data_IF_556913930765
#
_entry.id   IF_556913930765
#
_cell.length_a   1.000
_cell.length_b   1.000
_cell.length_c   1.000
_cell.angle_alpha   90.00
_cell.angle_beta   90.00
_cell.angle_gamma   90.00
#
_symmetry.space_group_name_H-M   'P 1'
#
loop_
_entity.id
_entity.type
_entity.pdbx_description
1 polymer ?
#
# COMPACT_ATOMS: atom_id res chain seq x y z
N UNK A 1 -13.11 -30.72 13.64
CA UNK A 1 -12.65 -30.03 14.13
C UNK A 1 -12.03 -28.73 12.94
N UNK A 2 -12.64 -28.28 12.21
CA UNK A 2 -12.73 -27.25 11.24
C UNK A 2 -13.29 -26.13 11.34
N UNK A 3 -13.52 -25.47 12.63
CA UNK A 3 -13.84 -24.60 13.03
C UNK A 3 -13.07 -23.12 13.69
N UNK A 4 -11.93 -23.49 14.24
CA UNK A 4 -11.01 -22.52 14.88
C UNK A 4 -10.21 -21.77 14.03
N UNK A 5 -9.90 -21.51 12.82
CA UNK A 5 -9.00 -20.88 12.08
C UNK A 5 -9.96 -19.72 11.62
N UNK A 6 -11.69 -20.04 10.89
CA UNK A 6 -12.32 -19.21 10.50
C UNK A 6 -12.73 -18.31 11.75
N UNK A 7 -12.69 -18.71 13.12
CA UNK A 7 -13.22 -18.08 13.73
C UNK A 7 -11.78 -16.86 14.66
N UNK A 8 -11.01 -17.15 14.38
CA UNK A 8 -9.79 -16.47 14.97
C UNK A 8 -9.74 -15.23 13.51
N UNK A 9 -9.79 -15.67 12.26
CA UNK A 9 -10.06 -14.92 11.33
C UNK A 9 -11.07 -13.50 11.48
N UNK A 10 -11.74 -14.33 11.77
CA UNK A 10 -13.52 -13.41 11.52
C UNK A 10 -13.36 -12.67 13.26
N UNK A 11 -12.51 -12.77 14.32
CA UNK A 11 -12.60 -12.23 15.89
C UNK A 11 -11.37 -11.03 15.65
N UNK A 12 -10.41 -11.35 14.74
CA UNK A 12 -9.73 -10.35 14.05
C UNK A 12 -9.84 -9.05 13.62
N UNK A 13 -11.03 -10.04 12.28
CA UNK A 13 -11.74 -9.22 11.54
C UNK A 13 -12.55 -7.87 12.24
N UNK A 14 -13.71 -8.69 13.41
CA UNK A 14 -14.03 -7.46 14.51
C UNK A 14 -13.66 -6.70 14.93
N UNK A 15 -12.60 -7.26 15.63
CA UNK A 15 -11.62 -6.29 16.59
C UNK A 15 -11.22 -4.97 16.04
N UNK A 16 -10.86 -5.26 14.41
CA UNK A 16 -10.57 -4.28 13.60
C UNK A 16 -11.42 -2.80 13.07
N UNK A 17 -12.42 -3.61 12.75
CA UNK A 17 -13.29 -3.04 12.42
C UNK A 17 -13.93 -1.80 13.39
N UNK A 18 -13.57 -1.97 14.27
CA UNK A 18 -13.91 -1.21 15.70
C UNK A 18 -12.72 -0.50 16.05
N UNK A 19 -11.56 -0.82 15.30
CA UNK A 19 -10.47 0.38 15.72
C UNK A 19 -10.18 1.08 14.50
N UNK A 20 -10.81 0.63 12.99
CA UNK A 20 -11.15 1.54 12.02
C UNK A 20 -12.24 3.21 12.33
N UNK A 21 -12.88 2.59 13.82
CA UNK A 21 -14.09 3.63 14.15
C UNK A 21 -13.81 5.40 14.68
N UNK A 22 -12.66 5.43 14.94
CA UNK A 22 -12.10 6.77 16.05
C UNK A 22 -11.27 7.66 14.75
N UNK A 23 -11.26 7.90 13.64
CA UNK A 23 -11.76 9.33 12.79
C UNK A 23 -12.36 9.25 12.32
N UNK A 24 -13.44 10.46 12.07
CA UNK A 24 -14.34 11.05 11.22
C UNK A 24 -15.87 10.45 10.68
N UNK A 25 -16.90 9.76 11.87
CA UNK A 25 -17.86 9.92 11.21
C UNK A 25 -18.68 11.30 12.07
N UNK A 26 -18.41 12.30 11.19
CA UNK A 26 -20.05 13.20 10.90
C UNK A 26 -19.65 13.38 9.74
N UNK A 27 -21.06 13.01 9.02
CA UNK A 27 -21.60 13.38 7.75
C UNK A 27 -21.79 15.21 7.87
N UNK A 28 -21.47 16.29 7.68
CA UNK A 28 -22.06 17.41 7.31
C UNK A 28 -21.67 18.57 7.99
N UNK A 29 -20.25 18.25 8.61
CA UNK A 29 -20.25 19.93 9.40
C UNK A 29 -18.59 20.04 9.31
N UNK A 30 -18.00 21.16 8.46
CA UNK A 30 -16.75 21.21 8.00
C UNK A 30 -16.46 20.34 6.67
N UNK A 31 -16.60 21.01 5.63
CA UNK A 31 -16.01 21.35 4.37
C UNK A 31 -14.48 21.98 4.46
N UNK A 32 -13.77 21.01 5.58
CA UNK A 32 -12.08 21.21 5.70
C UNK A 32 -12.13 20.43 4.27
N UNK A 33 -11.20 20.98 3.75
CA UNK A 33 -10.83 20.91 2.39
C UNK A 33 -9.86 19.77 2.27
N UNK A 34 -10.35 18.14 1.94
CA UNK A 34 -9.39 17.04 2.25
C UNK A 34 -8.02 17.17 1.77
N UNK A 35 -6.74 17.00 2.67
CA UNK A 35 -5.35 16.94 1.95
C UNK A 35 -5.53 16.07 1.26
N UNK A 36 -5.69 16.13 -0.50
CA UNK A 36 -5.25 14.85 -1.21
C UNK A 36 -4.13 14.24 -0.98
N UNK A 37 -3.79 12.76 -1.02
CA UNK A 37 -2.90 12.09 -0.54
C UNK A 37 -1.64 12.53 -1.93
N UNK A 38 -0.39 12.43 -2.13
CA UNK A 38 0.14 13.08 -2.99
C UNK A 38 1.05 11.74 -3.72
N UNK A 39 0.80 11.78 -5.38
CA UNK A 39 1.52 10.79 -5.99
C UNK A 39 2.57 10.66 -6.15
N UNK A 40 3.46 9.75 -5.94
CA UNK A 40 5.05 8.87 -5.74
C UNK A 40 4.97 7.75 -6.63
N UNK A 41 6.64 8.15 -6.62
CA UNK A 41 7.01 7.30 -8.15
C UNK A 41 6.60 5.69 -7.67
N UNK A 42 6.33 5.14 -8.40
CA UNK A 42 6.10 3.45 -8.05
C UNK A 42 7.19 2.61 -7.68
N UNK A 43 8.69 3.70 -8.08
CA UNK A 43 9.65 2.96 -8.14
C UNK A 43 10.10 1.55 -8.62
N UNK A 44 11.27 0.82 -9.00
CA UNK A 44 11.53 0.00 -10.16
C UNK A 44 11.31 -1.39 -9.77
N UNK A 45 10.80 -1.69 -8.34
CA UNK A 45 10.69 -2.83 -7.84
C UNK A 45 9.07 -3.16 -7.55
N UNK A 46 8.18 -2.98 -8.02
CA UNK A 46 6.87 -3.18 -7.87
C UNK A 46 7.29 -5.14 -8.82
N UNK A 47 6.28 -5.72 -8.38
CA UNK A 47 6.89 -7.13 -8.52
C UNK A 47 6.47 -7.65 -9.66
N UNK A 48 8.03 -8.13 -10.19
CA UNK A 48 8.16 -8.34 -11.64
C UNK A 48 7.48 -9.82 -12.25
N UNK A 49 7.06 -10.59 -11.36
CA UNK A 49 6.82 -11.90 -11.17
C UNK A 49 5.74 -11.88 -10.02
N UNK A 50 4.55 -11.77 -10.48
CA UNK A 50 3.27 -11.62 -9.69
C UNK A 50 3.54 -13.06 -8.44
N UNK A 51 3.41 -13.03 -7.14
CA UNK A 51 3.46 -13.85 -6.06
C UNK A 51 1.88 -14.91 -6.50
N UNK A 52 2.08 -16.33 -6.47
CA UNK A 52 1.24 -17.23 -6.42
C UNK A 52 -0.45 -16.85 -5.83
N UNK A 53 -0.39 -16.40 -4.38
CA UNK A 53 -1.19 -15.60 -3.63
C UNK A 53 -1.23 -14.17 -3.66
N UNK A 54 -2.03 -13.58 -3.64
CA UNK A 54 -2.13 -11.87 -3.72
C UNK A 54 -2.94 -11.38 -2.46
N UNK A 55 -3.36 -11.84 -1.74
CA UNK A 55 -4.25 -11.66 -0.83
C UNK A 55 -3.68 -10.67 0.00
N UNK A 56 -4.75 -10.15 1.30
CA UNK A 56 -4.54 -9.45 1.93
C UNK A 56 -3.44 -9.73 3.45
N UNK A 57 -2.96 -10.55 3.07
CA UNK A 57 -2.19 -11.51 4.44
C UNK A 57 -0.65 -11.96 4.29
N UNK A 58 0.31 -11.15 4.35
CA UNK A 58 1.74 -10.75 3.60
C UNK A 58 2.02 -11.79 4.38
N UNK A 59 1.78 -12.57 5.64
CA UNK A 59 2.37 -13.27 6.20
C UNK A 59 2.34 -15.09 6.68
N UNK A 60 1.18 -15.25 5.61
CA UNK A 60 1.03 -16.69 5.58
C UNK A 60 0.81 -16.40 3.96
N UNK A 61 1.59 -18.06 3.80
CA UNK A 61 1.86 -18.53 2.14
C UNK A 61 1.91 -20.10 1.88
N UNK A 62 0.97 -20.10 0.46
CA UNK A 62 0.74 -21.55 0.30
C UNK A 62 0.62 -22.58 2.33
N UNK A 63 0.14 -22.52 3.04
CA UNK A 63 -0.43 -23.19 4.52
C UNK A 63 0.65 -23.33 5.44
N UNK A 64 1.90 -22.25 5.05
CA UNK A 64 3.28 -22.89 5.55
C UNK A 64 2.85 -22.13 7.08
N UNK A 65 3.33 -23.32 7.45
CA UNK A 65 3.69 -23.09 9.52
C UNK A 65 4.52 -22.36 10.11
N UNK A 66 5.31 -21.95 8.83
CA UNK A 66 6.40 -20.87 9.04
C UNK A 66 5.93 -19.68 9.05
N UNK A 67 6.30 -18.52 9.85
CA UNK A 67 5.11 -17.42 8.97
C UNK A 67 6.93 -16.49 8.96
N UNK A 68 6.42 -15.60 8.51
CA UNK A 68 7.45 -14.20 8.65
C UNK A 68 7.88 -13.66 9.16
N UNK A 69 9.19 -12.89 8.89
CA UNK A 69 9.90 -12.49 10.68
C UNK A 69 9.52 -11.20 10.11
N UNK A 70 9.25 -10.13 11.26
CA UNK A 70 9.35 -8.97 11.51
C UNK A 70 8.24 -8.60 12.31
N UNK A 71 8.25 -6.93 12.63
CA UNK A 71 7.01 -6.19 13.50
C UNK A 71 5.96 -6.59 12.90
N UNK A 72 5.23 -7.58 13.22
CA UNK A 72 3.27 -7.68 12.74
C UNK A 72 2.72 -6.34 12.74
N UNK A 73 2.62 -6.23 11.84
CA UNK A 73 1.52 -4.75 11.60
C UNK A 73 0.36 -5.15 10.57
N UNK A 74 -0.76 -4.52 11.39
CA UNK A 74 -2.17 -4.46 10.82
C UNK A 74 -2.21 -2.97 10.40
N UNK A 75 -2.03 -2.93 8.94
CA UNK A 75 -2.58 -2.12 8.17
C UNK A 75 -3.72 -1.61 7.71
N UNK A 76 -4.52 -0.58 7.86
CA UNK A 76 -5.66 -0.51 7.42
C UNK A 76 -6.32 1.25 7.15
N UNK A 77 -6.89 1.47 6.27
CA UNK A 77 -7.82 2.87 6.19
C UNK A 77 -8.61 2.47 5.06
N UNK A 78 -9.34 3.93 4.95
CA UNK A 78 -10.06 4.09 3.82
C UNK A 78 -9.83 4.91 2.42
N UNK A 79 -10.38 4.46 1.18
CA UNK A 79 -10.29 5.31 0.55
C UNK A 79 -10.81 6.16 -0.15
N UNK A 80 -10.84 7.10 -0.10
CA UNK A 80 -11.99 8.92 -0.30
C UNK A 80 -11.87 9.40 -1.35
N UNK A 81 -13.00 9.90 -2.28
CA UNK A 81 -12.77 10.96 -3.45
C UNK A 81 -12.66 12.32 -2.81
N UNK A 82 -12.37 13.04 -3.66
CA UNK A 82 -12.23 14.16 -2.88
C UNK A 82 -13.02 15.00 -2.51
N UNK A 83 -14.30 14.80 -2.16
CA UNK A 83 -15.63 15.15 -1.41
C UNK A 83 -15.39 14.41 -0.04
N UNK A 84 -14.79 13.73 -0.05
CA UNK A 84 -14.32 13.02 1.29
C UNK A 84 -15.44 11.35 1.31
N UNK A 85 -16.33 11.12 0.07
CA UNK A 85 -16.68 10.19 -0.09
C UNK A 85 -16.20 8.80 -0.02
N UNK A 86 -16.69 7.63 0.52
CA UNK A 86 -15.82 6.43 0.39
C UNK A 86 -15.89 5.63 -1.17
N UNK A 87 -14.69 5.30 -1.36
CA UNK A 87 -14.63 4.70 -2.94
C UNK A 87 -14.94 3.37 -2.43
N UNK A 88 -15.79 2.57 -3.32
CA UNK A 88 -16.21 1.35 -2.77
C UNK A 88 -15.43 0.55 -4.14
N UNK A 89 -15.49 -1.00 -4.30
CA UNK A 89 -14.83 -2.04 -4.96
C UNK A 89 -13.39 -1.13 -5.90
N UNK A 90 -12.74 -0.73 -5.14
CA UNK A 90 -11.53 -0.18 -5.69
C UNK A 90 -10.16 -1.36 -5.20
N UNK A 91 -9.53 -0.99 -5.93
CA UNK A 91 -8.04 -2.54 -5.70
C UNK A 91 -7.21 -1.78 -4.92
N UNK A 92 -6.91 -1.43 -3.51
CA UNK A 92 -5.56 -0.91 -3.02
C UNK A 92 -4.75 -2.15 -3.15
N UNK A 93 -3.26 -1.96 -3.80
CA UNK A 93 -1.95 -3.09 -3.73
C UNK A 93 -1.10 -2.48 -2.99
N UNK A 94 -0.41 -3.29 -2.27
CA UNK A 94 0.77 -2.70 -1.66
C UNK A 94 2.10 -3.30 -1.65
N UNK A 95 2.78 -3.00 -1.91
CA UNK A 95 4.53 -3.83 -2.06
C UNK A 95 5.63 -3.14 -1.26
N UNK A 96 6.22 -4.13 -0.35
CA UNK A 96 7.42 -3.57 0.04
C UNK A 96 8.20 -4.44 0.65
N UNK A 97 9.39 -4.24 1.14
CA UNK A 97 10.62 -5.15 1.69
C UNK A 97 10.13 -5.89 2.49
N UNK A 98 10.80 -7.36 2.91
CA UNK A 98 11.31 -8.33 3.68
C UNK A 98 11.62 -7.63 5.19
N UNK A 99 12.08 -8.06 6.09
CA UNK A 99 12.63 -7.36 7.03
C UNK A 99 14.11 -8.04 6.75
N UNK A 100 14.56 -8.56 5.86
CA UNK A 100 16.25 -8.59 5.64
C UNK A 100 16.29 -7.27 4.51
N UNK A 101 15.41 -6.18 4.38
CA UNK A 101 15.53 -5.63 3.09
C UNK A 101 15.37 -5.89 1.49
N UNK A 102 14.92 -6.94 1.64
CA UNK A 102 14.82 -7.49 0.19
C UNK A 102 13.27 -7.57 -0.23
N UNK A 103 12.62 -6.64 -1.84
CA UNK A 103 11.54 -6.86 -2.01
C UNK A 103 11.59 -8.16 -3.27
N UNK A 104 9.96 -8.41 -3.62
CA UNK A 104 9.94 -9.77 -4.48
C UNK A 104 9.98 -9.33 -5.66
N UNK A 105 11.45 -8.98 -6.10
CA UNK A 105 11.82 -8.41 -7.62
C UNK A 105 12.91 -8.58 -8.26
N UNK A 106 13.27 -9.44 -9.04
CA UNK A 106 14.56 -10.24 -9.80
C UNK A 106 15.64 -9.27 -9.52
N UNK A 107 15.49 -7.72 -9.60
CA UNK A 107 16.48 -6.45 -9.65
C UNK A 107 16.53 -6.19 -7.99
N UNK A 108 15.70 -6.58 -7.23
CA UNK A 108 15.82 -6.29 -6.09
C UNK A 108 16.94 -6.25 -5.42
N UNK A 109 17.86 -5.95 -4.08
CA UNK A 109 19.09 -6.42 -3.28
C UNK A 109 19.06 -7.30 -2.69
N UNK A 110 19.30 -8.08 -2.29
CA UNK A 110 19.66 -8.66 -1.22
C UNK A 110 18.62 -10.48 -1.70
N UNK A 111 18.50 -10.26 -2.83
CA UNK A 111 17.36 -11.36 -3.32
C UNK A 111 17.78 -13.13 -3.05
N UNK A 112 19.13 -13.27 -2.77
CA UNK A 112 19.20 -14.81 -2.19
C UNK A 112 18.86 -14.34 -0.45
N UNK A 113 19.35 -13.68 0.01
CA UNK A 113 18.41 -13.53 1.55
C UNK A 113 17.46 -13.26 1.98
N UNK A 114 16.48 -13.18 0.69
CA UNK A 114 14.69 -12.99 1.32
C UNK A 114 14.53 -13.91 2.12
N UNK A 115 13.08 -13.63 2.79
CA UNK A 115 12.41 -14.67 3.74
C UNK A 115 11.35 -15.21 2.97
N UNK A 116 11.64 -16.32 2.16
CA UNK A 116 11.13 -17.27 1.76
C UNK A 116 9.25 -17.25 2.26
N UNK A 117 9.07 -16.40 3.73
CA UNK A 117 7.64 -17.35 4.18
C UNK A 117 7.07 -15.35 4.06
N UNK A 118 7.93 -14.65 3.53
CA UNK A 118 7.14 -13.12 3.51
C UNK A 118 6.89 -13.18 1.65
N UNK A 119 5.42 -12.93 1.58
CA UNK A 119 4.94 -12.51 0.45
C UNK A 119 4.82 -11.45 -0.45
N UNK A 120 5.63 -10.09 0.04
CA UNK A 120 6.05 -9.12 -0.09
C UNK A 120 5.03 -8.47 -1.24
N UNK A 121 4.07 -8.76 -1.34
CA UNK A 121 2.89 -7.87 -2.22
C UNK A 121 1.27 -8.73 -1.91
N UNK A 122 0.46 -7.29 -1.85
CA UNK A 122 -1.31 -8.02 -1.84
C UNK A 122 -2.02 -7.30 -1.97
N UNK A 123 -3.07 -7.48 -2.38
CA UNK A 123 -3.98 -6.82 -2.36
C UNK A 123 -5.62 -7.08 -2.36
N UNK A 124 -6.17 -5.43 -1.84
CA UNK A 124 -7.06 -5.80 -0.69
C UNK A 124 -8.31 -4.84 -2.09
N UNK A 125 -9.80 -5.21 -2.17
CA UNK A 125 -11.07 -4.49 -2.76
C UNK A 125 -11.67 -3.72 -1.24
N UNK A 126 -11.72 -2.74 -1.43
CA UNK A 126 -12.75 -1.93 -0.74
C UNK A 126 -14.05 -2.67 -0.65
N UNK A 127 -14.42 -2.24 0.47
CA UNK A 127 -16.03 -2.06 1.01
C UNK A 127 -16.66 -1.04 0.39
N UNK A 128 -17.89 -1.69 0.86
CA UNK A 128 -19.06 -0.61 0.72
C UNK A 128 -19.00 1.02 1.39
N UNK A 129 -17.91 0.99 2.39
CA UNK A 129 -17.57 2.05 3.57
C UNK A 129 -16.03 2.62 2.89
N UNK A 130 -15.53 1.82 1.79
CA UNK A 130 -14.14 2.28 1.82
C UNK A 130 -13.17 1.67 1.85
N UNK A 131 -13.16 1.05 2.96
CA UNK A 131 -12.26 0.34 4.14
C UNK A 131 -11.36 -0.70 3.09
N UNK A 132 -9.86 -0.79 3.64
CA UNK A 132 -8.98 -1.55 2.97
C UNK A 132 -8.80 -2.06 4.45
N UNK A 133 -7.73 -3.70 4.61
CA UNK A 133 -6.69 -3.67 5.38
C UNK A 133 -6.01 -4.83 5.00
N UNK A 134 -4.77 -4.90 5.51
CA UNK A 134 -3.90 -5.88 5.47
C UNK A 134 -3.67 -6.60 6.71
N UNK A 135 -2.51 -7.35 6.54
CA UNK A 135 -1.81 -8.45 7.46
C UNK A 135 0.01 -8.16 7.21
N UNK A 136 0.68 -7.37 7.36
CA UNK A 136 2.19 -7.21 7.01
C UNK A 136 3.12 -6.87 7.85
N UNK A 137 4.25 -6.70 8.05
CA UNK A 137 5.50 -6.61 8.65
C UNK A 137 5.55 -4.84 8.49
N UNK A 138 5.97 -4.56 9.68
CA UNK A 138 6.67 -3.26 9.55
C UNK A 138 7.43 -2.84 9.04
N UNK A 139 7.59 -1.49 7.60
CA UNK A 139 8.94 -2.25 6.62
C UNK A 139 10.52 -1.54 7.84
N UNK A 140 11.47 -1.77 7.15
CA UNK A 140 12.40 -1.39 7.78
C UNK A 140 13.46 -0.41 6.04
N UNK A 141 14.17 -0.04 6.37
CA UNK A 141 15.14 0.93 5.53
C UNK A 141 15.73 -0.45 4.76
N UNK A 142 16.11 0.31 3.34
CA UNK A 142 16.96 -0.56 2.62
C UNK A 142 17.89 0.28 1.56
N UNK A 143 19.00 -0.59 1.08
CA UNK A 143 19.74 0.47 0.31
C UNK A 143 19.41 1.11 -0.92
N UNK A 144 19.39 1.72 -1.53
CA UNK A 144 19.27 2.33 -2.60
C UNK A 144 20.31 3.21 -3.42
N UNK A 145 21.08 2.64 -4.72
CA UNK A 145 21.99 3.46 -4.68
C UNK A 145 23.59 3.84 -4.06
N UNK A 146 23.58 5.06 -3.54
CA UNK A 146 24.34 5.18 -2.66
C UNK A 146 24.30 5.29 -1.15
N UNK A 147 22.97 5.56 -1.22
CA UNK A 147 22.36 5.82 0.47
C UNK A 147 21.32 5.02 0.75
N UNK A 148 20.02 5.19 1.49
CA UNK A 148 19.33 4.41 2.03
C UNK A 148 18.03 5.06 1.83
N UNK A 149 17.31 4.46 1.40
CA UNK A 149 15.61 5.12 1.70
C UNK A 149 15.06 4.90 2.61
N UNK A 150 14.11 5.67 3.38
CA UNK A 150 13.18 5.92 4.77
C UNK A 150 12.79 4.38 4.36
N UNK A 151 12.26 4.04 5.63
CA UNK A 151 11.08 2.83 5.65
C UNK A 151 9.48 3.35 4.82
N UNK A 152 9.65 2.47 3.89
CA UNK A 152 7.96 2.84 3.56
C UNK A 152 6.88 1.59 3.19
N UNK A 153 5.69 1.71 2.93
CA UNK A 153 5.50 0.83 2.15
C UNK A 153 4.66 1.32 0.81
N UNK A 154 4.97 1.09 -0.44
CA UNK A 154 4.39 1.02 -1.77
C UNK A 154 2.97 1.15 -1.55
N UNK A 155 2.19 1.89 -2.23
CA UNK A 155 0.74 1.80 -2.05
C UNK A 155 -0.05 1.99 -3.39
N UNK A 156 -1.03 1.94 -4.33
CA UNK A 156 -1.42 1.92 -5.27
C UNK A 156 -3.10 1.21 -5.45
N UNK A 157 -3.94 2.41 -5.99
CA UNK A 157 -5.33 2.46 -5.80
C UNK A 157 -5.45 2.63 -7.42
N UNK A 158 -6.30 1.24 -7.46
CA UNK A 158 -6.54 0.80 -8.60
C UNK A 158 -7.96 1.04 -9.06
N UNK A 159 -9.23 1.19 -9.73
CA UNK A 159 -10.51 1.51 -9.81
C UNK A 159 -10.87 1.07 -11.06
N UNK A 160 -11.87 0.25 -11.79
CA UNK A 160 -12.43 -0.69 -12.93
C UNK A 160 -10.91 -0.59 -13.44
N UNK A 161 -10.24 -1.44 -13.15
CA UNK A 161 -8.65 -1.45 -13.65
C UNK A 161 -7.97 -0.43 -14.44
N UNK A 162 -7.96 0.94 -13.82
CA UNK A 162 -6.60 2.12 -13.54
C UNK A 162 -6.50 2.33 -12.76
N UNK A 163 -5.02 2.59 -12.67
CA UNK A 163 -3.88 3.14 -11.57
C UNK A 163 -4.66 4.52 -11.59
N UNK A 164 -5.20 4.88 -10.94
CA UNK A 164 -5.67 6.16 -10.29
C UNK A 164 -4.39 6.95 -9.12
N UNK A 165 -3.82 6.20 -8.25
CA UNK A 165 -3.16 6.83 -7.52
C UNK A 165 -2.04 5.97 -6.93
N UNK A 166 -0.47 6.15 -7.45
CA UNK A 166 0.60 5.51 -6.55
C UNK A 166 1.21 6.44 -5.65
N UNK A 167 1.46 5.89 -4.51
CA UNK A 167 1.76 6.34 -3.69
C UNK A 167 2.87 5.76 -2.33
N UNK A 168 3.47 6.25 -1.77
CA UNK A 168 4.28 5.55 -0.49
C UNK A 168 3.79 6.11 0.96
N UNK A 169 3.52 5.27 1.54
CA UNK A 169 3.30 5.68 3.09
C UNK A 169 4.59 5.66 3.81
N UNK A 170 5.13 6.55 5.04
CA UNK A 170 6.36 6.11 5.71
C UNK A 170 6.03 6.38 6.77
N UNK A 171 7.26 5.68 8.02
CA UNK A 171 6.65 5.96 9.10
C UNK A 171 6.93 7.18 9.87
N UNK A 172 6.03 7.65 10.44
CA UNK A 172 6.20 8.87 11.09
C UNK A 172 7.32 9.23 12.18
N UNK A 173 8.18 10.19 11.70
CA UNK A 173 8.88 10.45 13.18
C UNK A 173 10.62 9.47 12.34
N UNK A 174 10.58 9.09 11.41
CA UNK A 174 11.86 8.02 11.70
C UNK A 174 12.54 9.37 10.65
N UNK A 175 14.02 9.03 11.45
CA UNK A 175 15.14 10.18 11.21
C UNK A 175 15.73 9.67 9.25
N UNK A 176 15.19 8.54 8.23
CA UNK A 176 15.64 8.84 7.04
C UNK A 176 14.88 9.58 6.32
N UNK A 177 13.50 9.75 6.76
CA UNK A 177 12.58 11.21 6.16
C UNK A 177 13.26 12.50 5.59
N UNK A 178 14.74 12.71 6.84
CA UNK A 178 14.90 14.11 6.30
C UNK A 178 15.56 14.16 5.39
N UNK A 179 16.25 12.84 5.17
CA UNK A 179 17.40 12.65 3.65
C UNK A 179 16.74 11.91 2.86
N UNK A 180 15.50 11.20 2.90
CA UNK A 180 15.01 10.62 1.35
C UNK A 180 14.48 11.54 0.68
N UNK A 181 15.08 11.71 -0.27
CA UNK A 181 14.93 12.25 -1.55
C UNK A 181 13.63 12.30 -2.29
N UNK A 182 13.14 11.21 -2.58
CA UNK A 182 11.75 10.86 -2.90
C UNK A 182 10.39 11.64 -2.23
N UNK A 183 10.70 11.72 -0.63
CA UNK A 183 9.99 11.94 0.27
C UNK A 183 9.89 13.47 0.22
N UNK A 184 11.44 14.43 0.17
CA UNK A 184 11.62 15.55 -0.28
C UNK A 184 11.19 16.36 -1.39
N UNK A 185 10.76 15.52 -2.20
CA UNK A 185 10.06 16.07 -3.55
C UNK A 185 8.66 16.48 -3.39
N UNK A 186 8.05 16.03 -2.43
CA UNK A 186 6.42 16.54 -1.79
C UNK A 186 6.19 18.32 -1.48
N UNK A 187 6.51 19.02 -2.10
CA UNK A 187 6.72 20.61 -1.82
C UNK A 187 5.93 20.65 -0.29
N UNK A 188 4.74 20.65 -1.17
CA UNK A 188 3.22 20.35 -0.15
C UNK A 188 3.44 19.50 1.59
N UNK A 189 3.50 20.88 2.55
CA UNK A 189 3.77 20.16 3.96
C UNK A 189 2.69 19.69 4.48
N UNK A 190 1.41 19.61 3.86
CA UNK A 190 0.19 18.90 4.47
C UNK A 190 0.07 17.74 3.99
N UNK A 191 0.32 17.94 2.50
CA UNK A 191 0.90 16.08 1.58
C UNK A 191 1.64 15.46 2.05
N UNK A 192 2.91 16.22 2.45
CA UNK A 192 3.90 16.02 3.21
C UNK A 192 3.40 15.23 4.49
N UNK A 193 2.23 15.67 5.63
CA UNK A 193 2.36 14.31 6.17
C UNK A 193 1.15 13.73 6.07
N UNK A 194 0.49 13.78 5.31
CA UNK A 194 -0.82 13.21 5.05
C UNK A 194 -0.25 11.44 4.78
N UNK A 195 0.76 11.43 4.39
CA UNK A 195 1.98 9.78 4.06
C UNK A 195 2.75 9.64 5.52
N UNK A 196 2.91 10.21 6.40
CA UNK A 196 3.02 9.99 7.56
C UNK A 196 2.43 9.23 8.58
N UNK A 197 2.89 7.74 8.76
CA UNK A 197 1.88 6.95 9.20
C UNK A 197 2.27 6.32 10.89
N UNK A 198 1.88 6.44 11.84
CA UNK A 198 2.38 6.08 13.14
C UNK A 198 2.04 4.14 13.08
N UNK A 199 3.08 3.68 13.79
CA UNK A 199 3.17 2.34 13.82
C UNK A 199 2.98 2.15 15.20
N UNK A 200 1.69 2.05 15.57
CA UNK A 200 1.69 2.08 17.47
C UNK A 200 1.58 0.29 17.67
N UNK A 201 1.89 0.29 19.29
CA UNK A 201 1.53 -1.33 19.79
C UNK A 201 -0.04 -1.42 19.71
N UNK A 202 -0.73 -2.21 19.08
CA UNK A 202 -1.98 -3.08 19.35
C UNK A 202 -2.41 -3.36 20.59
N UNK A 203 -3.46 -2.80 21.52
CA UNK A 203 -3.77 -3.36 22.92
C UNK A 203 -4.05 -4.79 22.86
N UNK A 204 -3.26 -5.28 24.02
CA UNK A 204 -3.92 -6.62 24.30
C UNK A 204 -3.02 -7.30 23.29
N UNK A 205 -2.21 -7.44 22.27
CA UNK A 205 -2.11 -8.18 21.89
C UNK A 205 -0.58 -9.09 22.14
N UNK A 206 -0.45 -10.31 22.28
CA UNK A 206 0.66 -11.03 23.09
C UNK A 206 1.69 -11.43 22.60
N UNK A 207 1.28 -10.95 21.02
CA UNK A 207 3.15 -10.95 20.24
C UNK A 207 3.07 -9.90 19.77
N UNK A 208 3.33 -8.93 20.38
CA UNK A 208 3.77 -7.24 20.26
C UNK A 208 3.26 -6.64 18.85
N UNK A 209 1.71 -7.39 18.35
CA UNK A 209 1.59 -6.56 17.47
C UNK A 209 1.50 -5.61 17.09
N UNK A 210 1.42 -4.74 15.88
CA UNK A 210 1.65 -3.26 15.86
C UNK A 210 -0.01 -2.70 14.65
N UNK A 211 -0.44 -1.54 14.99
CA UNK A 211 -1.57 -1.08 14.29
C UNK A 211 -0.62 0.23 13.33
N UNK A 212 -1.35 0.45 12.39
CA UNK A 212 -1.27 1.75 11.36
C UNK A 212 -2.21 1.62 10.61
N UNK A 213 -2.62 3.19 10.38
CA UNK A 213 -3.84 3.83 9.61
C UNK A 213 -3.13 4.63 8.51
N UNK A 214 -3.93 4.17 7.70
CA UNK A 214 -3.37 5.51 6.51
C UNK A 214 -4.88 5.39 5.49
N UNK A 215 -5.41 6.96 5.63
CA UNK A 215 -6.32 6.67 4.51
C UNK A 215 -5.84 7.30 3.51
N UNK A 216 -6.08 7.23 2.35
CA UNK A 216 -6.12 7.75 0.52
C UNK A 216 -7.07 9.21 0.66
N UNK A 217 -6.58 9.71 0.15
CA UNK A 217 -7.57 10.80 0.07
C UNK A 217 -7.11 11.45 -1.94
N UNK A 218 -8.30 10.92 -2.87
CA UNK A 218 -7.58 10.90 -4.00
C UNK A 218 -8.43 12.35 -4.44
N UNK A 219 -7.47 13.07 -5.23
CA UNK A 219 -7.93 14.53 -6.34
C UNK A 219 -8.58 14.43 -7.22
N UNK A 220 -9.17 15.16 -7.99
CA UNK A 220 -9.87 15.14 -9.12
C UNK A 220 -8.68 14.24 -10.00
N UNK A 221 -9.51 12.81 -10.89
CA UNK A 221 -8.93 12.69 -11.67
C UNK A 221 -9.17 13.33 -12.78
N UNK A 222 -8.58 12.91 -14.07
CA UNK A 222 -8.85 13.33 -15.27
C UNK A 222 -9.64 12.83 -16.51
N UNK A 223 -10.14 11.64 -15.72
CA UNK A 223 -10.79 10.57 -15.84
C UNK A 223 -12.37 10.19 -14.89
N UNK A 224 -12.48 11.37 -14.19
CA UNK A 224 -13.54 11.93 -13.25
C UNK A 224 -14.25 12.17 -14.64
N UNK A 225 -15.46 11.79 -14.64
CA UNK A 225 -17.16 12.12 -14.93
C UNK A 225 -17.04 13.49 -14.01
N UNK A 226 -18.13 14.32 -14.61
CA UNK A 226 -18.16 15.77 -13.63
C UNK A 226 -19.63 15.38 -12.69
N UNK A 227 -19.70 13.86 -12.69
CA UNK A 227 -20.45 13.40 -11.74
C UNK A 227 -19.19 12.32 -10.21
N UNK A 228 -18.37 12.34 -10.82
CA UNK A 228 -17.58 12.08 -10.14
C UNK A 228 -17.38 10.54 -9.96
N UNK A 229 -17.81 9.70 -11.54
CA UNK A 229 -17.24 8.21 -11.36
C UNK A 229 -16.13 8.04 -12.67
N UNK A 230 -15.45 7.24 -12.71
CA UNK A 230 -13.77 7.30 -13.22
C UNK A 230 -14.17 5.95 -14.16
N UNK A 231 -14.12 6.12 -15.48
CA UNK A 231 -14.43 5.46 -16.65
C UNK A 231 -13.06 4.40 -16.40
N UNK A 232 -13.67 3.25 -17.21
CA UNK A 232 -13.31 1.66 -17.06
C UNK A 232 -12.13 1.25 -18.06
N UNK A 233 -11.14 0.16 -17.34
CA UNK A 233 -10.11 -0.19 -17.94
C UNK A 233 -9.86 -1.88 -17.05
N UNK A 234 -7.89 -2.13 -17.61
CA UNK A 234 -7.32 -2.81 -16.97
C UNK A 234 -6.46 -2.46 -16.47
N UNK A 235 -5.29 -2.23 -15.31
CA UNK A 235 -5.09 -1.06 -14.64
C UNK A 235 -3.64 -2.01 -15.39
N UNK A 236 -2.63 -0.99 -16.38
CA UNK A 236 -1.58 -1.39 -17.25
C UNK A 236 -0.78 -0.73 -15.90
N UNK A 237 0.78 -0.97 -15.43
CA UNK A 237 1.78 -0.60 -14.68
C UNK A 237 2.56 0.50 -15.95
N UNK A 238 2.77 1.17 -15.38
CA UNK A 238 3.49 2.70 -15.98
C UNK A 238 4.80 2.08 -16.57
N UNK A 239 4.84 0.80 -16.66
CA UNK A 239 6.17 0.06 -17.56
C UNK A 239 5.90 -0.58 -18.95
N UNK A 240 5.20 -0.44 -19.14
CA UNK A 240 4.28 -0.84 -20.50
C UNK A 240 4.34 0.79 -21.57
N UNK A 241 5.36 1.16 -21.77
CA UNK A 241 5.88 1.92 -22.57
C UNK A 241 7.15 2.17 -23.61
N UNK A 242 7.33 0.94 -23.75
CA UNK A 242 9.01 1.23 -24.47
C UNK A 242 9.26 -0.24 -25.68
N UNK A 243 8.05 -0.47 -26.68
CA UNK A 243 8.48 -1.27 -27.69
C UNK A 243 8.25 -0.18 -28.67
N UNK A 244 10.00 0.05 -29.14
CA UNK A 244 10.77 0.25 -30.34
C UNK A 244 10.18 -0.62 -31.05
N UNK A 245 9.49 -0.25 -32.20
CA UNK A 245 8.75 -0.96 -33.56
C UNK A 245 10.11 -1.73 -34.43
N UNK A 246 10.74 -2.36 -35.25
CA UNK A 246 11.58 -2.55 -35.86
C UNK A 246 11.53 -1.52 -36.81
N UNK A 247 12.80 -0.62 -36.84
CA UNK A 247 13.12 -0.08 -38.22
C UNK A 247 13.54 -0.74 -39.55
N UNK A 248 12.52 -0.25 -40.59
CA UNK A 248 12.38 -0.76 -42.00
C UNK A 248 14.25 -0.49 -42.62
N UNK A 249 14.81 -1.78 -42.80
CA UNK A 249 15.78 -1.99 -43.33
C UNK A 249 15.71 -1.47 -44.60
N UNK A 250 16.34 -0.16 -45.01
CA UNK A 250 17.34 0.40 -46.60
C UNK A 250 17.65 -0.67 -47.26
N UNK A 251 17.09 -1.21 -48.44
CA UNK A 251 17.68 -1.66 -49.38
C UNK A 251 18.60 -0.86 -50.26
N UNK A 252 19.82 -1.20 -50.37
CA UNK A 252 20.89 -1.20 -51.62
C UNK A 252 20.10 0.25 -52.41
#
# INVERSE_FOLDING_TARGET
MSSSLSDLKRRNFLKWSAFSVAALTTPGLMAEELIRTPAMTEGPFYPDKMPLDTDNDLLIINDSLTPAVGEITYLGGKVLDAKGQPLRNAFVEIWQVDSKASYLHTRGENKEGRDGNFQGYGRFMTDSKGQYFFRTIKPVPYRAGRGFRTPHIHVAVSKNGQRILTTQLLINGHELNAEDGVYRQIRNPEQRKSILVDFKPLPDSKLGELAANFDIVLGKTAEENPDGTIKGGIGKSELTGGGRGPRPSRKQ
#
